data_IF_830329338241
#
_entry.id   IF_830329338241
#
_cell.length_a   1.000
_cell.length_b   1.000
_cell.length_c   1.000
_cell.angle_alpha   90.00
_cell.angle_beta   90.00
_cell.angle_gamma   90.00
#
_symmetry.space_group_name_H-M   'P 1'
#
loop_
_entity.id
_entity.type
_entity.pdbx_description
1 polymer ?
#
# COMPACT_ATOMS: atom_id res chain seq x y z
N UNK A 1 15.09 16.37 13.31
CA UNK A 1 15.77 15.23 11.85
C UNK A 1 16.50 14.48 12.78
N UNK A 2 15.65 13.09 13.09
CA UNK A 2 16.01 11.82 13.50
C UNK A 2 14.81 10.76 13.19
N UNK A 3 13.29 10.83 12.72
CA UNK A 3 12.47 10.06 12.05
C UNK A 3 12.70 9.05 11.11
N UNK A 4 13.02 10.24 10.40
CA UNK A 4 13.46 9.00 8.83
C UNK A 4 14.46 8.18 8.97
N UNK A 5 15.29 8.32 9.70
CA UNK A 5 16.81 6.98 9.33
C UNK A 5 16.42 6.02 10.11
N UNK A 6 15.29 6.00 11.28
CA UNK A 6 14.59 5.10 11.58
C UNK A 6 13.85 4.60 11.59
N UNK A 7 13.47 5.00 10.24
CA UNK A 7 12.20 4.23 9.53
C UNK A 7 13.25 3.45 8.47
N UNK A 8 14.07 3.96 7.92
CA UNK A 8 14.56 3.17 6.60
C UNK A 8 15.61 2.04 6.88
N UNK A 9 16.20 2.33 8.67
CA UNK A 9 16.95 1.07 9.08
C UNK A 9 15.73 0.16 9.49
N UNK A 10 14.86 0.36 10.14
CA UNK A 10 13.71 -0.79 10.38
C UNK A 10 13.33 -1.88 8.77
N UNK A 11 13.34 -0.79 7.74
CA UNK A 11 13.11 -1.57 6.62
C UNK A 11 14.02 -2.18 6.25
N UNK A 12 15.56 -1.86 6.53
CA UNK A 12 16.57 -2.34 6.15
C UNK A 12 16.87 -3.90 7.11
N UNK A 13 16.49 -4.02 8.33
CA UNK A 13 16.19 -4.61 8.87
C UNK A 13 15.17 -5.79 8.84
N UNK A 14 14.18 -5.36 8.25
CA UNK A 14 13.11 -6.33 8.05
C UNK A 14 13.42 -7.35 6.69
N UNK A 15 13.57 -6.08 5.57
CA UNK A 15 14.24 -6.80 4.56
C UNK A 15 15.29 -7.93 4.64
N UNK A 16 16.37 -7.62 5.34
CA UNK A 16 17.34 -8.49 5.55
C UNK A 16 17.08 -9.73 6.63
N UNK A 17 16.12 -9.87 7.22
CA UNK A 17 16.08 -11.07 8.06
C UNK A 17 14.81 -11.88 7.37
N UNK A 18 14.01 -11.61 6.76
CA UNK A 18 13.70 -12.46 5.48
C UNK A 18 13.99 -12.50 3.90
N UNK A 19 14.93 -11.84 4.07
CA UNK A 19 15.99 -12.28 3.18
C UNK A 19 15.05 -11.73 1.54
N UNK A 20 14.26 -10.93 1.66
CA UNK A 20 13.99 -9.93 0.79
C UNK A 20 14.78 -9.08 -0.15
N UNK A 21 14.58 -9.39 -1.74
CA UNK A 21 15.42 -8.40 -2.66
C UNK A 21 14.71 -6.97 -2.49
N UNK A 22 15.61 -6.04 -2.86
CA UNK A 22 15.53 -4.16 -2.76
C UNK A 22 14.28 -4.48 -3.47
N UNK A 23 14.23 -4.95 -4.86
CA UNK A 23 13.42 -4.89 -5.69
C UNK A 23 12.20 -5.42 -5.44
N UNK A 24 11.65 -6.10 -4.61
CA UNK A 24 11.03 -6.50 -4.06
C UNK A 24 9.92 -5.92 -2.62
N UNK A 25 10.31 -5.02 -2.40
CA UNK A 25 10.08 -4.02 -1.31
C UNK A 25 9.23 -3.08 -1.72
N UNK A 26 7.82 -3.15 -0.72
CA UNK A 26 6.70 -2.41 -1.28
C UNK A 26 6.84 -1.23 0.03
N UNK A 27 6.51 -0.37 0.04
CA UNK A 27 6.22 0.59 0.80
C UNK A 27 5.19 1.77 0.79
N UNK A 28 4.43 1.60 1.93
CA UNK A 28 2.94 2.90 1.99
C UNK A 28 4.03 3.63 2.74
N UNK A 29 3.09 5.63 2.31
CA UNK A 29 3.74 6.61 3.28
C UNK A 29 2.98 7.31 3.69
N UNK A 30 2.28 8.43 4.28
CA UNK A 30 1.19 9.02 4.13
C UNK A 30 1.51 10.46 4.71
N UNK A 31 2.88 11.17 4.98
CA UNK A 31 3.44 11.66 5.35
C UNK A 31 4.66 12.03 4.77
N UNK A 32 5.42 13.48 5.24
CA UNK A 32 6.78 14.19 4.68
C UNK A 32 7.52 13.16 5.87
N UNK A 33 7.58 12.18 6.77
CA UNK A 33 8.23 11.69 7.57
C UNK A 33 8.90 9.90 6.54
N UNK A 34 7.72 9.84 5.80
CA UNK A 34 8.08 8.60 5.07
C UNK A 34 9.15 9.09 4.15
N UNK A 35 9.33 10.42 3.04
CA UNK A 35 10.30 10.98 2.23
C UNK A 35 11.15 10.37 1.99
N UNK A 36 12.21 10.49 3.46
CA UNK A 36 13.55 9.69 3.30
C UNK A 36 13.37 8.08 2.65
N UNK A 37 12.47 7.44 3.57
CA UNK A 37 11.91 5.94 3.04
C UNK A 37 11.78 5.41 1.64
N UNK A 38 11.22 5.95 1.00
CA UNK A 38 10.34 6.04 -0.09
C UNK A 38 11.41 6.79 -1.32
N UNK A 39 12.57 7.50 -1.16
CA UNK A 39 13.72 7.66 -1.78
C UNK A 39 14.35 6.19 -1.67
N UNK A 40 14.77 5.86 -0.31
CA UNK A 40 15.49 4.66 0.07
C UNK A 40 14.60 3.80 -0.68
N UNK A 41 13.71 2.84 -0.90
CA UNK A 41 12.70 2.21 -1.68
C UNK A 41 13.15 2.44 -3.13
N UNK A 42 12.99 3.40 -3.53
CA UNK A 42 13.04 3.56 -4.81
C UNK A 42 14.28 3.59 -5.59
N UNK A 43 15.52 4.02 -4.70
CA UNK A 43 16.54 3.34 -5.03
C UNK A 43 16.94 2.27 -5.31
N UNK A 44 16.33 1.31 -4.63
CA UNK A 44 16.59 -0.66 -4.59
C UNK A 44 15.34 -0.79 -5.73
N UNK A 45 14.97 0.06 -6.57
CA UNK A 45 13.72 -0.59 -7.60
C UNK A 45 12.59 -1.01 -7.16
N UNK A 46 12.40 -0.93 -5.79
CA UNK A 46 11.30 -0.94 -4.96
C UNK A 46 9.91 -0.59 -5.29
N UNK A 47 8.86 -1.02 -4.88
CA UNK A 47 7.45 0.23 -5.34
C UNK A 47 6.76 1.53 -3.85
N UNK A 48 6.74 1.94 -4.49
CA UNK A 48 6.40 2.79 -3.38
C UNK A 48 5.00 3.71 -3.58
N UNK A 49 3.99 3.26 -2.51
CA UNK A 49 2.58 3.91 -2.76
C UNK A 49 2.48 5.36 -1.70
N UNK A 50 2.43 6.47 -2.12
CA UNK A 50 1.51 7.56 -1.11
C UNK A 50 0.01 7.50 -0.85
N UNK A 51 -0.29 7.27 0.48
CA UNK A 51 -1.86 6.96 1.02
C UNK A 51 -2.17 8.17 1.13
N UNK A 52 -2.51 9.58 0.74
CA UNK A 52 -2.41 10.50 1.08
C UNK A 52 -2.32 11.54 0.05
N UNK A 53 -3.10 12.81 -0.20
CA UNK A 53 -3.06 13.81 -0.50
C UNK A 53 -2.18 14.82 -0.65
N UNK A 54 -1.04 14.26 0.24
CA UNK A 54 0.48 15.34 0.33
C UNK A 54 0.78 15.92 -0.70
N UNK A 55 1.47 16.77 -1.69
CA UNK A 55 1.98 16.45 -2.90
C UNK A 55 3.29 16.10 -2.55
N UNK A 56 3.99 16.40 -1.75
CA UNK A 56 5.49 16.15 -1.37
C UNK A 56 5.79 14.56 -1.68
N UNK A 57 4.59 13.79 -1.17
CA UNK A 57 4.78 12.84 -0.86
C UNK A 57 4.88 11.79 -2.32
N UNK A 58 3.40 11.80 -2.96
CA UNK A 58 3.08 12.05 -4.08
C UNK A 58 4.29 12.34 -5.45
N UNK A 59 4.55 13.20 -5.18
CA UNK A 59 5.96 13.23 -6.25
C UNK A 59 6.76 12.43 -6.26
N UNK A 60 7.27 11.17 -5.17
CA UNK A 60 7.87 10.56 -4.51
C UNK A 60 7.40 9.36 -5.00
N UNK A 61 6.43 8.93 -4.73
CA UNK A 61 5.28 7.60 -4.74
C UNK A 61 5.56 7.65 -6.07
N UNK A 62 5.35 5.49 -6.67
CA UNK A 62 5.72 5.18 -8.28
C UNK A 62 3.14 5.25 -8.29
N UNK A 63 2.95 5.42 -7.13
CA UNK A 63 1.63 5.68 -7.45
C UNK A 63 1.08 6.26 -5.76
N UNK A 64 -0.23 7.12 -6.13
CA UNK A 64 -1.24 7.85 -5.07
C UNK A 64 -2.54 7.02 -4.71
N UNK A 65 -2.79 6.67 -3.79
CA UNK A 65 -4.24 6.22 -3.65
C UNK A 65 -4.54 7.31 -2.55
N UNK A 66 -5.77 7.76 -2.59
CA UNK A 66 -6.93 8.63 -2.19
C UNK A 66 -7.91 8.11 -2.18
N UNK A 67 -8.18 7.39 -0.68
CA UNK A 67 -9.15 6.64 0.02
C UNK A 67 -9.45 7.21 1.74
N UNK A 68 -10.42 6.24 1.87
CA UNK A 68 -10.54 6.92 3.14
C UNK A 68 -10.59 5.11 3.83
N UNK A 69 -10.60 4.21 2.91
CA UNK A 69 -10.73 2.73 3.13
C UNK A 69 -8.83 2.07 3.18
N UNK A 70 -8.11 1.38 4.36
CA UNK A 70 -6.75 1.24 4.15
C UNK A 70 -6.51 0.16 3.01
N UNK A 71 -7.59 -0.78 2.75
CA UNK A 71 -7.17 -1.89 1.86
C UNK A 71 -7.19 -1.09 0.05
N UNK A 72 -7.47 0.14 0.08
CA UNK A 72 -7.12 0.60 -1.21
C UNK A 72 -5.88 0.45 -1.75
N UNK A 73 -4.82 0.44 -1.04
CA UNK A 73 -3.50 0.37 -1.54
C UNK A 73 -2.81 -0.88 -1.58
N UNK A 74 -3.94 -1.91 -1.60
CA UNK A 74 -3.85 -3.19 -2.37
C UNK A 74 -4.11 -3.11 -3.89
N UNK A 75 -4.92 -2.26 -4.46
CA UNK A 75 -5.36 -1.73 -5.81
C UNK A 75 -3.84 -1.74 -6.65
N UNK A 76 -3.22 -0.84 -6.55
CA UNK A 76 -1.91 -0.56 -7.49
C UNK A 76 -1.34 -1.61 -6.85
N UNK A 77 -0.97 -2.14 -5.91
CA UNK A 77 -0.35 -3.77 -5.57
C UNK A 77 -1.01 -5.04 -6.37
N UNK A 78 -2.05 -5.12 -6.37
CA UNK A 78 -2.19 -6.31 -7.42
C UNK A 78 -2.33 -6.23 -8.91
N UNK A 79 -2.54 -4.55 -9.25
CA UNK A 79 -2.28 -3.82 -10.72
C UNK A 79 -0.60 -4.50 -10.93
N UNK A 80 0.03 -3.36 -10.39
CA UNK A 80 1.57 -2.91 -11.26
C UNK A 80 2.12 -4.24 -11.01
N UNK A 81 2.23 -5.50 -9.74
CA UNK A 81 3.07 -6.45 -9.06
C UNK A 81 2.39 -7.48 -9.66
N UNK A 82 1.40 -7.97 -9.26
CA UNK A 82 0.41 -8.98 -9.64
C UNK A 82 0.01 -9.13 -11.07
N UNK A 83 -0.47 -8.22 -11.66
CA UNK A 83 -0.67 -7.87 -12.98
C UNK A 83 -2.07 -8.35 -13.62
N UNK A 84 -3.05 -8.26 -12.16
CA UNK A 84 -4.30 -8.10 -12.06
C UNK A 84 -5.22 -6.85 -13.02
N UNK A 85 -5.68 -7.38 -13.89
CA UNK A 85 -6.41 -6.36 -14.57
C UNK A 85 -8.05 -5.56 -13.60
N UNK A 86 -8.76 -4.46 -14.07
CA UNK A 86 -9.95 -4.00 -13.29
C UNK A 86 -11.22 -5.31 -12.84
N UNK A 87 -11.26 -5.95 -13.47
CA UNK A 87 -12.67 -6.30 -13.38
C UNK A 87 -11.82 -7.96 -12.49
N UNK A 88 -10.81 -8.46 -12.44
CA UNK A 88 -10.16 -9.25 -11.52
C UNK A 88 -10.10 -9.14 -10.38
N UNK A 89 -9.46 -7.43 -9.76
CA UNK A 89 -9.02 -6.84 -8.85
C UNK A 89 -10.92 -6.68 -8.12
N UNK A 90 -11.45 -6.40 -9.04
CA UNK A 90 -13.17 -6.25 -8.31
C UNK A 90 -13.49 -7.37 -7.99
N UNK A 91 -13.61 -8.33 -8.45
CA UNK A 91 -14.12 -9.69 -8.37
C UNK A 91 -12.85 -10.38 -7.10
N UNK A 92 -12.16 -9.85 -6.72
CA UNK A 92 -11.19 -10.46 -5.46
C UNK A 92 -11.77 -9.64 -4.70
N UNK A 93 -11.76 -8.25 -4.26
CA UNK A 93 -12.33 -7.38 -3.79
C UNK A 93 -14.11 -8.49 -3.12
N UNK A 94 -14.87 -8.77 -3.82
CA UNK A 94 -16.20 -8.92 -3.93
C UNK A 94 -16.23 -10.20 -3.03
N UNK A 95 -15.53 -11.14 -3.57
CA UNK A 95 -15.25 -12.43 -2.81
C UNK A 95 -14.90 -12.26 -1.55
N UNK A 96 -14.24 -10.72 -1.07
CA UNK A 96 -14.27 -10.50 0.57
C UNK A 96 -15.07 -9.94 0.98
N UNK A 97 -16.45 -9.63 -0.01
CA UNK A 97 -16.96 -9.04 0.19
C UNK A 97 -17.01 -7.55 0.24
N UNK A 98 -16.24 -6.69 -0.35
CA UNK A 98 -16.19 -5.71 -0.14
C UNK A 98 -16.50 -5.18 -1.78
N UNK A 99 -16.73 -4.09 -1.77
CA UNK A 99 -17.48 -2.90 -3.02
C UNK A 99 -16.66 -2.15 -3.26
N UNK A 100 -15.52 -2.05 -4.37
CA UNK A 100 -15.17 -1.37 -5.05
C UNK A 100 -16.00 -0.22 -5.58
N UNK A 101 -16.05 0.93 -5.60
CA UNK A 101 -16.93 2.58 -5.86
C UNK A 101 -16.07 3.45 -6.36
N UNK A 102 -16.42 3.93 -7.48
CA UNK A 102 -15.86 5.49 -8.22
C UNK A 102 -14.48 5.52 -8.23
N UNK A 103 -13.73 3.82 -8.76
CA UNK A 103 -12.41 3.75 -9.23
C UNK A 103 -12.26 4.53 -10.29
N UNK A 104 -11.51 5.82 -10.23
CA UNK A 104 -10.96 6.69 -11.39
C UNK A 104 -9.43 6.75 -11.81
N UNK A 105 -8.76 6.41 -12.73
CA UNK A 105 -7.72 6.50 -13.00
C UNK A 105 -6.74 7.75 -13.60
N UNK A 106 -6.44 8.26 -12.75
CA UNK A 106 -5.93 9.56 -13.90
C UNK A 106 -4.26 9.69 -12.87
N UNK A 107 -3.56 8.91 -12.65
CA UNK A 107 -2.33 9.09 -11.66
C UNK A 107 -2.36 8.63 -10.58
N UNK A 108 -3.28 9.22 -10.04
CA UNK A 108 -3.87 9.04 -8.59
C UNK A 108 -4.85 8.27 -9.06
N UNK A 109 -5.41 6.88 -8.01
CA UNK A 109 -6.51 6.56 -7.68
C UNK A 109 -7.53 7.26 -6.92
N UNK A 110 -8.58 7.47 -7.59
CA UNK A 110 -9.41 7.67 -6.17
C UNK A 110 -10.09 6.53 -6.29
N UNK A 111 -10.18 6.36 -4.43
CA UNK A 111 -11.24 4.61 -4.12
C UNK A 111 -11.94 5.05 -3.62
N UNK A 112 -13.74 4.96 -3.22
CA UNK A 112 -14.19 4.34 -2.03
C UNK A 112 -14.75 3.10 -1.70
N UNK A 113 -14.58 2.48 -1.22
CA UNK A 113 -14.11 0.82 -0.68
C UNK A 113 -15.54 1.26 0.64
N UNK A 114 -16.50 0.03 -0.14
CA UNK A 114 -17.67 0.04 1.54
C UNK A 114 -17.82 -1.55 1.75
N UNK A 115 -18.44 -2.07 2.91
CA UNK A 115 -18.47 -2.87 3.46
C UNK A 115 -19.93 -3.15 2.71
N UNK A 116 -19.58 -4.73 2.17
CA UNK A 116 -21.02 -5.45 1.33
C UNK A 116 -21.98 -5.92 2.67
N UNK A 117 -23.21 -5.71 2.57
CA UNK A 117 -23.99 -6.10 3.42
C UNK A 117 -23.60 -7.77 3.50
N UNK A 118 -23.08 -7.66 4.46
CA UNK A 118 -22.95 -9.32 4.53
C UNK A 118 -21.93 -9.69 5.76
N UNK A 119 -22.30 -9.31 7.32
CA UNK A 119 -21.61 -9.69 8.45
C UNK A 119 -20.23 -10.24 8.96
N UNK A 120 -19.33 -9.49 7.93
CA UNK A 120 -17.67 -10.19 7.57
C UNK A 120 -16.91 -9.71 8.49
N UNK A 121 -17.17 -10.25 10.02
CA UNK A 121 -16.17 -10.02 10.74
C UNK A 121 -14.80 -10.63 10.82
N UNK A 122 -13.89 -9.78 10.30
CA UNK A 122 -12.14 -10.00 10.48
C UNK A 122 -11.90 -10.02 11.43
N UNK A 123 -11.79 -11.25 12.00
CA UNK A 123 -10.80 -11.99 13.07
C UNK A 123 -9.38 -11.89 12.59
N UNK A 124 -8.52 -11.15 13.40
CA UNK A 124 -7.31 -11.25 12.92
C UNK A 124 -7.03 -12.02 14.41
N UNK A 125 -6.47 -13.20 14.36
CA UNK A 125 -6.61 -13.81 15.27
C UNK A 125 -4.89 -13.27 15.76
N UNK A 126 -4.55 -12.74 16.50
CA UNK A 126 -3.31 -12.91 17.50
C UNK A 126 -3.02 -14.26 17.88
N UNK A 127 -2.35 -14.69 17.62
CA UNK A 127 -1.59 -15.72 18.27
C UNK A 127 -0.20 -15.22 19.28
N UNK A 128 -1.00 -15.09 20.48
CA UNK A 128 -0.14 -15.21 21.63
C UNK A 128 0.59 -16.37 21.87
N UNK A 129 2.07 -16.32 21.75
CA UNK A 129 2.39 -17.90 21.83
C UNK A 129 3.79 -17.46 23.53
N UNK A 130 3.00 -18.48 24.59
CA UNK A 130 3.76 -18.37 25.96
C UNK A 130 5.38 -17.68 25.99
#
# INVERSE_FOLDING_TARGET
MAAGYGKVAAVEEIRARHVVPRDQVIYVGDGQSDIPVMLHVNRGEGFTIAASEAREIAQIAKRTVISDDALSVLVPILEEIAGYGPSQIRALFEDQGLVIQEWDRVRTDWLTIRDGAGDGVIRLDAAANA
#
